data_IF_488817469766
#
_entry.id   IF_488817469766
#
_cell.length_a   1.000
_cell.length_b   1.000
_cell.length_c   1.000
_cell.angle_alpha   90.00
_cell.angle_beta   90.00
_cell.angle_gamma   90.00
#
_symmetry.space_group_name_H-M   'P 1'
#
loop_
_entity.id
_entity.type
_entity.pdbx_description
1 polymer ?
#
# COMPACT_ATOMS: atom_id res chain seq x y z
N UNK A 1 -9.53 4.65 -12.53
CA UNK A 1 -8.49 5.11 -12.66
C UNK A 1 -8.47 6.04 -12.23
N UNK A 2 -8.28 7.07 -11.06
CA UNK A 2 -7.93 8.17 -11.28
C UNK A 2 -7.09 9.45 -11.54
N UNK A 3 -6.53 10.25 -11.86
CA UNK A 3 -4.93 11.14 -12.47
C UNK A 3 -4.13 11.32 -11.61
N UNK A 4 -3.16 10.30 -12.29
CA UNK A 4 -1.83 10.49 -11.32
C UNK A 4 -1.76 11.82 -10.61
N UNK A 5 -2.11 13.09 -10.75
CA UNK A 5 -2.01 14.46 -10.34
C UNK A 5 -2.93 14.04 -8.86
N UNK A 6 -4.11 13.03 -9.04
CA UNK A 6 -4.93 13.32 -7.91
C UNK A 6 -4.22 12.38 -6.89
N UNK A 7 -3.42 11.40 -7.13
CA UNK A 7 -2.65 10.72 -5.79
C UNK A 7 -1.89 11.31 -5.62
N UNK A 8 -1.26 12.58 -5.87
CA UNK A 8 0.00 13.48 -5.76
C UNK A 8 -0.59 14.19 -4.65
N UNK A 9 -1.40 14.42 -4.71
CA UNK A 9 -2.22 15.44 -3.24
C UNK A 9 -3.21 14.58 -2.49
N UNK A 10 -2.90 13.62 -1.90
CA UNK A 10 -3.52 12.57 -1.13
C UNK A 10 -3.06 12.94 0.26
N UNK A 11 -3.71 13.39 1.08
CA UNK A 11 -3.51 13.38 2.61
C UNK A 11 -3.26 12.26 3.22
N UNK A 12 -2.47 11.80 4.33
CA UNK A 12 -1.86 10.61 5.07
C UNK A 12 -1.98 11.37 6.26
N UNK A 13 -2.70 10.63 7.16
CA UNK A 13 -3.45 10.55 8.35
C UNK A 13 -2.02 10.65 9.18
N UNK A 14 -1.68 12.02 10.01
CA UNK A 14 -0.95 12.42 10.70
C UNK A 14 -0.57 11.77 11.59
N UNK A 15 -1.38 10.87 12.20
CA UNK A 15 -1.50 9.99 13.25
C UNK A 15 -1.89 8.75 12.96
N UNK A 16 -0.90 7.49 12.86
CA UNK A 16 -1.49 6.39 12.69
C UNK A 16 -1.70 5.67 14.42
N UNK A 17 -2.38 4.59 14.50
CA UNK A 17 -2.06 3.68 15.26
C UNK A 17 -1.90 2.29 15.00
N UNK A 18 -1.07 1.26 15.12
CA UNK A 18 -0.52 0.28 14.63
C UNK A 18 -1.59 -0.71 15.28
N UNK A 19 -2.31 -1.31 14.29
CA UNK A 19 -2.92 -2.29 14.39
C UNK A 19 -2.39 -3.61 14.25
N UNK A 20 -3.11 -4.14 15.87
CA UNK A 20 -2.54 -5.82 15.82
C UNK A 20 -2.95 -6.85 15.39
N UNK A 21 -4.32 -6.38 14.71
CA UNK A 21 -5.13 -7.49 13.58
C UNK A 21 -4.64 -7.04 12.22
N UNK A 22 -4.57 -8.05 11.66
CA UNK A 22 -4.45 -8.54 9.83
C UNK A 22 -5.38 -7.99 9.69
N UNK A 23 -5.43 -7.22 8.10
CA UNK A 23 -6.45 -6.92 7.10
C UNK A 23 -6.57 -8.80 6.28
N UNK A 24 -5.37 -9.19 5.96
CA UNK A 24 -6.06 -10.63 5.11
C UNK A 24 -5.79 -11.84 6.58
N UNK A 25 -5.83 -13.00 6.03
CA UNK A 25 -6.03 -13.79 6.82
C UNK A 25 -6.20 -15.38 5.51
N UNK A 26 -5.48 -16.45 5.43
CA UNK A 26 -5.54 -17.30 5.01
C UNK A 26 -6.58 -18.64 5.30
N UNK A 27 -7.54 -18.64 4.62
CA UNK A 27 -8.43 -20.19 5.02
C UNK A 27 -8.51 -20.67 3.90
N UNK A 28 -8.45 -21.65 4.13
CA UNK A 28 -8.40 -23.02 3.27
C UNK A 28 -7.68 -22.54 1.76
N UNK A 29 -6.60 -22.46 2.27
CA UNK A 29 -5.35 -22.04 1.30
C UNK A 29 -6.20 -20.88 0.29
N UNK A 30 -7.00 -20.18 0.25
CA UNK A 30 -7.46 -18.96 0.13
C UNK A 30 -7.05 -17.63 0.46
N UNK A 31 -6.84 -16.76 0.31
CA UNK A 31 -6.80 -15.01 1.00
C UNK A 31 -8.04 -14.74 1.35
N UNK A 32 -8.47 -14.68 2.46
CA UNK A 32 -9.37 -13.38 2.34
C UNK A 32 -9.22 -12.34 3.57
N UNK A 33 -10.57 -11.29 3.40
CA UNK A 33 -10.50 -10.18 4.21
C UNK A 33 -10.80 -10.71 5.98
N UNK A 34 -10.14 -10.11 6.93
CA UNK A 34 -10.92 -10.33 7.96
C UNK A 34 -11.99 -9.09 8.56
N UNK A 35 -12.26 -9.26 9.45
CA UNK A 35 -13.23 -8.25 9.94
C UNK A 35 -12.72 -6.84 9.54
N UNK A 36 -11.38 -6.88 10.29
CA UNK A 36 -10.73 -5.20 10.09
C UNK A 36 -10.39 -5.02 8.37
N UNK A 37 -10.46 -5.93 7.48
CA UNK A 37 -10.41 -5.89 6.31
C UNK A 37 -11.80 -5.46 5.53
N UNK A 38 -13.10 -6.13 6.33
CA UNK A 38 -14.35 -5.75 5.94
C UNK A 38 -14.72 -3.99 6.21
N UNK A 39 -13.88 -3.56 7.38
CA UNK A 39 -14.28 -2.03 8.08
C UNK A 39 -13.13 -1.45 8.38
N UNK A 40 -12.30 -1.38 7.37
CA UNK A 40 -10.93 -0.46 7.70
C UNK A 40 -11.20 1.18 8.38
N UNK A 41 -10.14 1.59 8.91
CA UNK A 41 -10.31 2.47 9.75
C UNK A 41 -9.07 3.40 9.09
N UNK A 42 -9.36 4.61 8.87
CA UNK A 42 -8.56 5.79 8.75
C UNK A 42 -7.00 5.82 10.36
N UNK A 43 -7.69 5.57 11.33
CA UNK A 43 -6.88 5.66 12.38
C UNK A 43 -6.03 4.66 12.17
N UNK A 44 -5.75 3.61 11.43
CA UNK A 44 -4.99 2.16 11.34
C UNK A 44 -3.75 1.87 11.05
N UNK A 45 -3.08 1.63 10.89
CA UNK A 45 -1.95 1.18 10.19
C UNK A 45 -1.46 -0.28 10.15
N UNK A 46 -1.95 -0.80 9.29
CA UNK A 46 -1.95 -2.15 9.09
C UNK A 46 -0.79 -2.66 8.76
N UNK A 47 0.19 -3.37 9.55
CA UNK A 47 1.47 -3.91 9.31
C UNK A 47 1.71 -4.73 10.14
N UNK A 48 1.17 -5.80 9.25
CA UNK A 48 0.72 -7.57 10.27
C UNK A 48 2.31 -7.79 10.33
N UNK A 49 2.51 -8.51 11.91
CA UNK A 49 3.23 -9.17 12.64
C UNK A 49 4.11 -10.84 12.69
N UNK A 50 2.82 -10.70 11.28
CA UNK A 50 3.25 -12.85 11.44
C UNK A 50 3.94 -13.05 9.95
N UNK A 51 4.76 -13.58 9.99
CA UNK A 51 5.46 -14.13 8.64
C UNK A 51 5.02 -14.52 7.36
N UNK A 52 3.83 -14.79 7.52
CA UNK A 52 3.13 -15.25 6.53
C UNK A 52 1.71 -14.58 6.20
N UNK A 53 1.69 -13.16 6.30
CA UNK A 53 0.67 -12.38 5.55
C UNK A 53 1.00 -12.24 4.28
N UNK A 54 -0.26 -12.62 3.56
CA UNK A 54 -0.12 -13.72 2.45
C UNK A 54 0.04 -12.52 1.51
N UNK A 55 -0.53 -10.87 1.57
CA UNK A 55 -0.42 -10.33 0.61
C UNK A 55 0.55 -9.14 0.34
N UNK A 56 0.58 -8.33 1.66
CA UNK A 56 1.51 -6.71 1.80
C UNK A 56 2.25 -7.05 2.85
N UNK A 57 3.22 -5.99 3.08
CA UNK A 57 3.89 -5.71 4.35
C UNK A 57 2.96 -4.65 5.03
N UNK A 58 2.61 -3.55 4.34
CA UNK A 58 1.85 -2.42 5.14
C UNK A 58 0.80 -1.87 4.36
N UNK A 59 -0.48 -1.24 5.14
CA UNK A 59 -1.59 -0.63 4.38
C UNK A 59 -1.90 0.64 5.56
N UNK A 60 -2.51 1.46 4.67
CA UNK A 60 -3.86 2.47 5.64
C UNK A 60 -4.40 2.96 4.57
N UNK A 61 -5.68 4.00 5.26
CA UNK A 61 -6.40 4.56 3.97
C UNK A 61 -5.80 6.33 4.25
N UNK A 62 -5.41 6.45 2.91
CA UNK A 62 -5.27 8.19 2.93
C UNK A 62 -6.47 9.13 2.12
N UNK A 63 -6.20 10.31 2.06
CA UNK A 63 -7.89 10.72 1.62
C UNK A 63 -6.79 11.85 1.00
N UNK A 64 -8.31 12.28 0.05
CA UNK A 64 -8.23 13.38 -1.22
C UNK A 64 -8.57 14.60 -0.35
N UNK A 65 -7.94 15.74 -0.22
CA UNK A 65 -8.20 17.32 0.33
C UNK A 65 -9.27 17.81 -0.48
N UNK A 66 -9.56 17.78 -1.48
CA UNK A 66 -10.83 18.96 -2.19
C UNK A 66 -11.83 17.66 -2.61
N UNK A 67 -11.38 16.71 -2.29
CA UNK A 67 -12.76 15.62 -2.96
C UNK A 67 -13.42 15.05 -1.30
N UNK A 68 -12.75 14.72 -0.65
CA UNK A 68 -12.86 13.95 0.77
C UNK A 68 -12.68 12.66 0.66
N UNK A 69 -12.53 12.42 -0.59
CA UNK A 69 -12.88 10.62 -1.33
C UNK A 69 -11.71 9.97 -0.65
N UNK A 70 -11.23 8.89 0.13
CA UNK A 70 -11.01 7.65 0.62
C UNK A 70 -9.96 6.67 -0.81
N UNK A 71 -9.01 7.19 -0.27
CA UNK A 71 -7.81 6.21 -0.63
C UNK A 71 -7.29 5.03 -0.01
N UNK A 72 -7.49 3.46 -0.48
CA UNK A 72 -6.59 2.28 -0.03
C UNK A 72 -5.43 2.56 -0.77
N UNK A 73 -4.09 2.28 0.61
CA UNK A 73 -2.63 2.65 0.52
C UNK A 73 -2.78 0.93 0.38
N UNK A 74 -1.84 0.19 -0.37
CA UNK A 74 -1.16 -0.99 -0.28
C UNK A 74 0.10 -1.49 -0.65
N UNK A 75 1.13 -1.27 0.46
CA UNK A 75 2.53 -1.28 0.47
C UNK A 75 3.17 -2.68 0.17
N UNK A 76 3.85 -3.07 -0.57
CA UNK A 76 5.12 -4.22 -0.88
C UNK A 76 6.64 -3.82 -0.33
N UNK A 77 7.33 -3.87 0.67
CA UNK A 77 8.63 -3.01 1.17
C UNK A 77 9.94 -4.02 1.04
N UNK A 78 10.71 -3.51 0.71
CA UNK A 78 12.36 -4.59 0.11
C UNK A 78 11.98 -5.92 -0.19
N UNK A 79 11.35 -4.93 -1.42
CA UNK A 79 11.20 -6.49 -2.93
C UNK A 79 12.39 -6.19 -3.24
N UNK A 80 13.05 -7.75 -3.60
CA UNK A 80 14.61 -7.71 -4.17
C UNK A 80 14.53 -8.24 -5.43
N UNK A 81 13.95 -9.70 -5.42
CA UNK A 81 14.35 -10.16 -6.27
C UNK A 81 12.50 -10.84 -6.96
N UNK A 82 11.68 -11.09 -6.20
CA UNK A 82 10.10 -11.53 -6.57
C UNK A 82 9.87 -10.50 -6.99
N UNK A 83 9.42 -9.21 -7.36
CA UNK A 83 8.85 -8.21 -7.92
C UNK A 83 7.42 -8.87 -8.84
N UNK A 84 7.76 -9.53 -9.64
CA UNK A 84 6.63 -10.28 -9.53
C UNK A 84 5.56 -10.98 -9.27
N UNK A 85 6.15 -11.43 -8.05
CA UNK A 85 4.83 -12.14 -7.21
C UNK A 85 4.83 -10.86 -5.74
N UNK A 86 5.56 -9.94 -5.91
CA UNK A 86 4.88 -8.68 -4.86
C UNK A 86 3.53 -8.11 -6.25
N UNK A 87 3.79 -7.82 -6.86
CA UNK A 87 2.83 -7.69 -7.78
C UNK A 87 1.52 -8.41 -7.86
N UNK A 88 1.99 -9.58 -7.77
CA UNK A 88 0.31 -10.47 -8.27
C UNK A 88 -0.13 -10.25 -6.63
N UNK A 89 0.46 -10.92 -5.60
CA UNK A 89 0.04 -10.34 -4.49
C UNK A 89 -0.14 -8.90 -3.96
N UNK A 90 0.07 -7.99 -4.37
CA UNK A 90 -0.74 -6.59 -4.56
C UNK A 90 -1.58 -6.89 -5.09
N UNK A 91 -2.05 -7.09 -6.52
CA UNK A 91 -3.39 -7.22 -7.01
C UNK A 91 -4.54 -7.72 -6.42
N UNK A 92 -3.95 -9.19 -5.74
CA UNK A 92 -5.21 -9.70 -5.15
C UNK A 92 -5.59 -8.86 -4.15
N UNK A 93 -4.66 -8.36 -3.20
CA UNK A 93 -5.25 -7.70 -2.50
C UNK A 93 -5.88 -6.36 -2.48
N UNK A 94 -5.50 -5.76 -3.34
CA UNK A 94 -6.57 -4.63 -4.37
C UNK A 94 -7.61 -5.05 -5.00
N UNK A 95 -7.68 -6.43 -5.26
CA UNK A 95 -9.38 -6.74 -5.72
C UNK A 95 -9.94 -7.18 -4.67
N UNK A 96 -9.70 -8.16 -3.24
CA UNK A 96 -10.36 -8.32 -2.35
C UNK A 96 -10.98 -6.98 -2.03
N UNK A 97 -9.83 -5.81 -1.44
CA UNK A 97 -10.28 -4.54 -0.75
C UNK A 97 -11.63 -4.12 -1.71
N UNK A 98 -11.23 -3.87 -3.22
CA UNK A 98 -12.30 -3.30 -4.11
C UNK A 98 -13.67 -4.06 -4.07
N UNK A 99 -13.71 -5.30 -4.13
CA UNK A 99 -14.63 -6.14 -4.21
C UNK A 99 -15.21 -6.03 -2.93
N UNK A 100 -15.33 -5.57 -1.73
CA UNK A 100 -15.71 -5.07 -0.30
C UNK A 100 -16.12 -3.53 -0.49
N UNK A 101 -14.99 -2.71 -1.30
CA UNK A 101 -15.05 -1.31 -1.30
C UNK A 101 -15.23 -0.93 -2.06
N UNK A 102 -16.30 -1.23 -3.47
CA UNK A 102 -16.14 -0.73 -4.52
C UNK A 102 -16.02 1.14 -4.89
N UNK A 103 -16.43 1.72 -3.91
CA UNK A 103 -16.20 3.22 -3.84
C UNK A 103 -15.16 3.72 -3.88
N UNK A 104 -13.90 3.02 -2.65
CA UNK A 104 -12.75 3.37 -2.62
C UNK A 104 -11.50 3.05 -3.82
N UNK A 105 -11.11 4.37 -3.68
CA UNK A 105 -9.89 4.01 -4.68
C UNK A 105 -8.52 3.06 -3.90
N UNK A 106 -7.71 2.65 -4.98
CA UNK A 106 -6.92 1.75 -4.78
C UNK A 106 -5.66 2.23 -5.15
N UNK A 107 -4.37 2.42 -4.39
CA UNK A 107 -3.18 2.81 -4.44
C UNK A 107 -2.04 1.91 -4.14
N UNK A 108 -1.42 0.66 -5.08
CA UNK A 108 -0.38 -0.03 -5.21
C UNK A 108 1.10 1.03 -4.40
N UNK A 109 1.68 0.50 -4.01
CA UNK A 109 3.21 0.93 -3.47
C UNK A 109 3.93 -0.16 -3.54
N UNK A 110 4.94 -0.36 -4.61
CA UNK A 110 6.00 -1.09 -4.77
C UNK A 110 7.31 -0.82 -4.65
N UNK A 111 8.04 -0.59 -3.66
CA UNK A 111 9.55 -0.73 -2.99
C UNK A 111 10.34 -1.55 -3.36
N UNK A 112 11.38 -1.67 -4.61
CA UNK A 112 12.58 -2.28 -5.08
C UNK A 112 13.42 -1.86 -4.52
N UNK A 113 14.43 -2.71 -3.81
CA UNK A 113 15.85 -2.21 -3.50
C UNK A 113 16.63 -2.52 -4.89
N UNK A 114 17.37 -1.41 -5.34
CA UNK A 114 17.80 -1.74 -6.29
C UNK A 114 17.42 -1.66 -7.56
N UNK A 115 15.81 -1.05 -7.57
CA UNK A 115 15.10 -0.77 -8.81
C UNK A 115 15.80 0.00 -9.41
N UNK A 116 15.78 -0.02 -11.00
CA UNK A 116 16.40 0.27 -12.15
C UNK A 116 15.21 1.04 -12.86
N UNK A 117 15.94 1.87 -14.23
CA UNK A 117 14.82 2.14 -15.57
C UNK A 117 14.39 0.67 -15.75
N UNK A 118 15.12 -0.21 -15.99
CA UNK A 118 14.91 -1.62 -16.66
C UNK A 118 13.88 -2.04 -15.75
N UNK A 119 13.41 -1.69 -14.33
CA UNK A 119 12.20 -2.64 -13.36
C UNK A 119 10.73 -1.99 -13.68
N UNK A 120 10.31 -2.80 -14.86
CA UNK A 120 9.04 -2.85 -15.70
C UNK A 120 8.36 -4.00 -15.54
N UNK A 121 8.21 -4.33 -14.34
CA UNK A 121 7.46 -5.24 -13.68
C UNK A 121 6.03 -4.89 -13.02
N UNK A 122 6.65 -4.01 -12.27
CA UNK A 122 5.06 -3.37 -11.61
C UNK A 122 4.07 -2.74 -12.44
N UNK A 123 4.24 -2.99 -14.07
CA UNK A 123 3.63 -1.66 -14.92
C UNK A 123 2.36 -3.39 -15.04
N UNK A 124 2.59 -4.27 -14.83
CA UNK A 124 1.81 -5.59 -14.53
C UNK A 124 0.26 -4.99 -13.48
N UNK A 125 0.16 -4.11 -12.46
CA UNK A 125 -0.31 -3.73 -11.45
C UNK A 125 -1.62 -3.48 -12.08
N UNK A 126 -2.96 -4.38 -11.99
CA UNK A 126 -3.96 -3.77 -12.38
C UNK A 126 -4.73 -2.24 -11.96
N UNK A 127 -4.41 -1.79 -10.79
CA UNK A 127 -4.81 -0.70 -9.99
C UNK A 127 -3.54 0.92 -9.97
N UNK A 128 -3.87 1.93 -9.34
CA UNK A 128 -3.32 2.80 -9.77
C UNK A 128 -1.75 2.15 -9.00
N UNK A 129 -0.49 2.74 -8.94
CA UNK A 129 0.56 2.27 -8.54
C UNK A 129 1.90 3.03 -8.64
N UNK A 130 2.53 3.39 -7.97
CA UNK A 130 4.11 3.89 -7.34
C UNK A 130 4.77 2.65 -6.97
N UNK A 131 6.30 3.18 -8.39
CA UNK A 131 7.43 2.20 -7.92
C UNK A 131 8.00 3.14 -6.91
N UNK A 132 8.57 2.65 -6.07
CA UNK A 132 9.65 3.54 -5.09
C UNK A 132 11.10 2.55 -5.64
N UNK A 133 12.19 3.72 -6.20
CA UNK A 133 13.47 3.72 -6.15
C UNK A 133 14.21 4.31 -5.21
N UNK A 134 15.29 3.63 -4.88
CA UNK A 134 15.97 4.36 -3.63
C UNK A 134 16.45 5.90 -3.84
N UNK A 135 17.31 6.05 -5.48
CA UNK A 135 17.63 7.06 -5.86
C UNK A 135 16.68 8.14 -6.11
N UNK A 136 14.99 8.08 -6.31
CA UNK A 136 14.58 8.40 -6.35
C UNK A 136 13.18 9.54 -5.78
N UNK A 137 13.11 8.95 -4.63
CA UNK A 137 12.75 9.11 -3.01
C UNK A 137 12.40 10.44 -3.07
N UNK A 138 13.15 11.66 -2.90
CA UNK A 138 12.96 12.53 -3.36
C UNK A 138 12.65 13.41 -4.51
N UNK A 139 12.46 12.93 -5.48
CA UNK A 139 11.92 13.61 -6.54
C UNK A 139 10.39 12.96 -7.29
N UNK A 140 10.05 11.90 -7.07
CA UNK A 140 8.73 11.59 -7.22
C UNK A 140 7.58 12.04 -6.51
N UNK A 141 7.81 11.73 -5.43
CA UNK A 141 7.29 12.17 -4.27
C UNK A 141 6.80 14.27 -4.09
N UNK A 142 5.63 14.12 -3.89
CA UNK A 142 5.65 15.22 -3.27
C UNK A 142 5.84 15.25 -2.05
N UNK A 143 6.11 17.24 -1.11
CA UNK A 143 6.07 17.22 -0.12
C UNK A 143 5.45 16.04 0.88
N UNK A 144 4.17 15.77 0.17
CA UNK A 144 2.85 14.96 1.23
C UNK A 144 3.24 13.44 1.12
N UNK A 145 4.10 12.93 0.20
CA UNK A 145 4.17 11.31 -0.04
C UNK A 145 5.99 10.89 0.43
N UNK A 146 6.89 11.99 0.28
CA UNK A 146 8.21 11.19 0.68
C UNK A 146 8.18 11.54 2.09
N UNK A 147 7.44 12.08 3.46
CA UNK A 147 7.17 11.93 4.51
C UNK A 147 6.44 10.37 4.46
N UNK A 148 5.91 10.06 3.77
CA UNK A 148 4.84 8.85 4.38
C UNK A 148 5.77 7.68 4.14
N UNK A 149 6.64 7.62 2.72
CA UNK A 149 7.63 6.60 2.34
C UNK A 149 8.81 6.44 3.66
N UNK A 150 8.90 7.58 4.43
CA UNK A 150 10.07 7.87 5.23
C UNK A 150 9.00 7.60 6.30
N UNK A 151 8.36 7.77 6.94
CA UNK A 151 7.40 7.43 8.59
C UNK A 151 6.86 5.91 8.22
N UNK A 152 6.77 5.71 7.17
CA UNK A 152 6.37 3.96 7.25
C UNK A 152 7.82 3.32 7.38
N UNK A 153 8.94 3.95 6.97
CA UNK A 153 10.11 3.48 7.04
C UNK A 153 10.92 2.97 8.43
N UNK A 154 10.57 4.95 9.06
CA UNK A 154 10.61 5.21 10.76
C UNK A 154 10.02 4.27 11.39
N UNK A 155 8.67 4.02 11.59
CA UNK A 155 7.93 3.30 12.21
C UNK A 155 7.77 2.11 12.59
N UNK A 156 8.69 1.12 11.12
CA UNK A 156 8.76 -0.11 10.67
C UNK A 156 10.30 -0.48 11.92
N UNK A 157 10.99 0.47 11.63
CA UNK A 157 11.77 0.49 12.45
C UNK A 157 12.00 0.91 14.04
N UNK A 158 10.96 1.15 14.43
CA UNK A 158 10.87 1.17 16.05
C UNK A 158 9.61 0.44 16.26
N UNK A 159 9.43 -0.73 15.93
CA UNK A 159 8.42 -2.08 16.47
C UNK A 159 9.33 -2.81 16.02
#
# INVERSE_FOLDING_TARGET
KKDPAWYQNLKYPSELRTSGEALFCLRNREVTLTEQGEVPTRKNYYAPRVANHPLIDRAFIAMHPLSGDECFVLIQDKVNKDVSKAVEDLNSAARLIKGKHPSMEVLCIVNVIGATSNTTVQDNLEYSHVLVREDELDAFYSVNFAPVARFARLRHELG
#
